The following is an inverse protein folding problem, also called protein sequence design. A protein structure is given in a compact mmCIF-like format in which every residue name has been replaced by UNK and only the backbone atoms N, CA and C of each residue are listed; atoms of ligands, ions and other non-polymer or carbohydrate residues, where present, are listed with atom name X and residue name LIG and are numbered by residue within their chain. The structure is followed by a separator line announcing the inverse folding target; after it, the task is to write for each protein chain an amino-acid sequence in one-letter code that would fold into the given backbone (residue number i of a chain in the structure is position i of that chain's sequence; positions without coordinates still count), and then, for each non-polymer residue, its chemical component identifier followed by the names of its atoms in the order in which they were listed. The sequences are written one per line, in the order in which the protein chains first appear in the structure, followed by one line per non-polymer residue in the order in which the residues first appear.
data_IF_648417198888
#
_entry.id   IF_648417198888
#
_cell.length_a   1.000
_cell.length_b   1.000
_cell.length_c   1.000
_cell.angle_alpha   90.00
_cell.angle_beta   90.00
_cell.angle_gamma   90.00
#
_symmetry.space_group_name_H-M   'P 1'
#
loop_
_entity.id
_entity.type
_entity.pdbx_description
1 polymer ?
#
# COMPACT_ATOMS: atom_id res chain seq x y z
N UNK A 1 -16.24 12.43 -4.80
CA UNK A 1 -17.32 11.91 -4.17
C UNK A 1 -18.23 12.46 -3.11
N UNK A 2 -17.85 14.28 -3.50
CA UNK A 2 -18.07 15.42 -3.05
C UNK A 2 -19.59 15.57 -3.81
N UNK A 3 -20.51 14.66 -4.86
CA UNK A 3 -21.43 15.37 -5.67
C UNK A 3 -22.31 13.35 -5.59
N UNK A 4 -22.10 12.70 -4.12
CA UNK A 4 -22.56 11.42 -4.08
C UNK A 4 -23.16 12.04 -2.56
N UNK A 5 -25.08 11.53 -2.95
CA UNK A 5 -25.78 11.38 -1.25
C UNK A 5 -24.80 10.72 -0.22
N UNK A 6 -24.54 11.18 0.76
CA UNK A 6 -24.21 10.71 2.20
C UNK A 6 -24.83 9.58 2.48
N UNK A 7 -25.89 8.99 1.91
CA UNK A 7 -26.69 7.87 2.36
C UNK A 7 -26.31 6.64 1.10
N UNK A 8 -26.19 6.70 0.10
CA UNK A 8 -25.26 5.82 -0.78
C UNK A 8 -24.04 5.75 -0.71
N UNK A 9 -23.53 6.73 -0.10
CA UNK A 9 -21.72 6.60 0.39
C UNK A 9 -21.81 5.41 1.76
N UNK A 10 -22.72 5.25 2.11
CA UNK A 10 -22.90 4.72 3.40
C UNK A 10 -23.72 3.43 2.96
N UNK A 11 -24.88 3.08 2.90
CA UNK A 11 -25.19 1.91 1.93
C UNK A 11 -23.68 1.07 1.11
N UNK A 12 -23.10 2.06 0.72
CA UNK A 12 -21.90 1.13 -0.76
C UNK A 12 -21.31 0.81 0.56
N UNK A 13 -20.57 1.64 1.86
CA UNK A 13 -19.63 1.27 2.86
C UNK A 13 -20.51 0.18 3.39
N UNK A 14 -21.82 -0.17 3.86
CA UNK A 14 -21.95 -1.20 4.32
C UNK A 14 -22.33 -2.94 3.83
N UNK A 15 -22.17 -2.59 2.36
CA UNK A 15 -22.69 -3.87 1.75
C UNK A 15 -20.89 -4.02 1.20
N UNK A 16 -19.88 -3.36 1.28
CA UNK A 16 -18.51 -3.37 0.62
C UNK A 16 -18.14 -4.30 1.93
N UNK A 17 -18.50 -3.92 3.42
CA UNK A 17 -17.90 -4.26 4.88
C UNK A 17 -18.65 -5.74 5.18
N UNK A 18 -19.81 -5.96 4.70
CA UNK A 18 -20.98 -6.98 5.03
C UNK A 18 -20.30 -8.20 3.88
N UNK A 19 -19.99 -7.88 2.69
CA UNK A 19 -19.26 -8.48 2.02
C UNK A 19 -17.99 -9.38 2.71
N UNK A 20 -16.62 -8.40 3.43
CA UNK A 20 -15.71 -9.02 4.00
C UNK A 20 -15.67 -9.46 5.64
N UNK A 21 -17.39 -9.65 6.20
CA UNK A 21 -17.14 -10.27 7.42
C UNK A 21 -17.26 -11.29 7.76
N UNK A 22 -17.34 -12.45 6.65
CA UNK A 22 -16.57 -14.01 6.87
C UNK A 22 -15.44 -14.07 6.93
N UNK A 23 -14.29 -13.26 5.99
CA UNK A 23 -13.31 -13.43 6.18
C UNK A 23 -12.19 -12.79 7.56
N UNK A 24 -13.39 -11.31 7.99
CA UNK A 24 -13.31 -10.93 9.45
C UNK A 24 -13.13 -11.86 10.64
N UNK A 25 -14.31 -12.49 10.61
CA UNK A 25 -14.80 -13.38 11.76
C UNK A 25 -13.88 -14.50 11.64
N UNK A 26 -13.59 -15.12 10.40
CA UNK A 26 -12.22 -15.90 10.32
C UNK A 26 -11.08 -15.47 10.97
N UNK A 27 -10.52 -14.84 11.19
CA UNK A 27 -9.55 -13.51 11.32
C UNK A 27 -8.44 -14.25 9.51
N UNK A 28 -9.10 -13.85 9.16
CA UNK A 28 -8.33 -14.25 7.91
C UNK A 28 -8.36 -12.87 6.82
N UNK A 29 -8.91 -11.93 7.23
CA UNK A 29 -8.54 -10.25 6.68
C UNK A 29 -7.53 -9.88 7.10
N UNK A 30 -6.75 -9.97 6.29
CA UNK A 30 -5.62 -8.93 7.04
C UNK A 30 -5.10 -7.46 6.63
N UNK A 31 -5.74 -6.60 6.00
CA UNK A 31 -6.41 -5.21 6.21
C UNK A 31 -7.11 -5.38 4.76
N UNK A 32 -7.86 -4.12 4.70
CA UNK A 32 -8.38 -3.50 3.89
C UNK A 32 -6.98 -2.08 3.24
N UNK A 33 -6.87 -2.09 1.87
CA UNK A 33 -6.50 -1.40 1.32
C UNK A 33 -6.92 0.11 0.60
N UNK A 34 -6.50 1.42 1.27
CA UNK A 34 -7.01 2.23 0.67
C UNK A 34 -5.76 3.14 0.03
N UNK A 35 -6.14 2.53 -1.44
CA UNK A 35 -5.21 3.56 -2.32
C UNK A 35 -5.56 4.88 -2.83
N UNK A 36 -4.88 5.76 -2.85
CA UNK A 36 -5.33 7.14 -2.84
C UNK A 36 -4.51 7.45 -4.20
N UNK A 37 -5.69 8.29 -5.10
CA UNK A 37 -4.92 8.82 -6.80
C UNK A 37 -4.15 9.42 -6.41
N UNK A 38 -3.64 10.09 -7.86
CA UNK A 38 -2.30 10.79 -7.80
C UNK A 38 -3.40 12.28 -7.70
N UNK A 39 -4.27 12.51 -7.74
CA UNK A 39 -5.11 13.64 -7.91
C UNK A 39 -5.36 14.42 -6.21
N UNK A 40 -4.82 13.36 -5.54
CA UNK A 40 -5.23 13.59 -3.69
C UNK A 40 -3.96 13.93 -3.10
N UNK A 41 -3.63 14.87 -3.04
CA UNK A 41 -2.29 15.52 -2.58
C UNK A 41 -2.47 15.95 -1.12
N UNK A 42 -1.05 16.09 -0.38
CA UNK A 42 -1.39 16.22 0.93
C UNK A 42 -2.37 17.46 1.37
N UNK A 43 -2.57 17.12 2.25
CA UNK A 43 -3.47 18.44 3.30
C UNK A 43 -4.45 18.00 4.51
N UNK A 44 -5.15 19.29 5.34
CA UNK A 44 -5.61 18.66 6.41
C UNK A 44 -7.30 18.11 6.15
N UNK A 45 -7.84 18.71 5.17
CA UNK A 45 -8.98 17.78 4.42
C UNK A 45 -9.13 16.60 4.09
N UNK A 46 -7.50 15.90 3.62
CA UNK A 46 -7.45 14.37 2.97
C UNK A 46 -7.35 13.84 4.45
N UNK A 47 -6.70 14.39 5.07
CA UNK A 47 -6.12 13.65 6.32
C UNK A 47 -7.32 13.28 7.16
N UNK A 48 -8.24 14.46 7.34
CA UNK A 48 -9.56 14.04 8.09
C UNK A 48 -9.94 12.89 6.88
N UNK A 49 -9.77 12.84 5.84
CA UNK A 49 -11.09 12.16 5.15
C UNK A 49 -10.29 10.74 5.29
N UNK A 50 -8.63 10.71 5.42
CA UNK A 50 -8.34 9.07 5.31
C UNK A 50 -9.07 8.55 6.70
N UNK A 51 -8.51 9.91 7.91
CA UNK A 51 -9.06 9.19 8.99
C UNK A 51 -11.08 8.46 9.23
N UNK A 52 -11.79 9.48 8.54
CA UNK A 52 -13.03 9.13 8.66
C UNK A 52 -13.80 7.79 7.54
N UNK A 53 -12.64 7.45 6.35
CA UNK A 53 -12.28 6.26 5.88
C UNK A 53 -12.18 4.91 6.94
N UNK A 54 -11.15 5.39 7.75
CA UNK A 54 -10.90 4.24 9.06
C UNK A 54 -11.99 3.96 9.71
N UNK A 55 -12.37 5.13 10.36
CA UNK A 55 -13.50 4.83 10.85
C UNK A 55 -14.34 3.92 10.76
N UNK A 56 -14.70 4.30 9.32
CA UNK A 56 -15.87 3.76 8.59
C UNK A 56 -15.44 1.98 8.60
N UNK A 57 -14.52 1.65 8.29
CA UNK A 57 -13.83 0.73 8.38
C UNK A 57 -14.01 -0.27 9.17
N UNK A 58 -13.47 0.45 10.32
CA UNK A 58 -13.37 -0.29 12.11
C UNK A 58 -14.97 -0.90 12.31
N UNK A 59 -14.25 -2.49 13.01
CA UNK A 59 -13.10 -2.75 13.42
C UNK A 59 -12.32 -3.24 12.68
N UNK A 60 -12.44 -3.72 11.19
CA UNK A 60 -11.33 -3.95 10.39
C UNK A 60 -9.92 -2.94 9.97
N UNK A 61 -9.09 -3.45 9.91
CA UNK A 61 -8.09 -2.72 10.01
C UNK A 61 -7.62 -2.46 8.78
N UNK A 62 -6.97 -1.19 8.24
CA UNK A 62 -7.08 -0.79 7.09
C UNK A 62 -5.48 -0.54 6.86
N UNK A 63 -5.25 -0.15 5.32
CA UNK A 63 -3.59 0.36 5.25
C UNK A 63 -3.53 1.42 4.46
N UNK A 64 -2.79 2.35 4.10
CA UNK A 64 -2.72 3.39 3.21
C UNK A 64 -1.85 3.55 2.46
N UNK A 65 -1.81 3.57 1.33
CA UNK A 65 -1.26 3.99 0.08
C UNK A 65 -1.30 5.03 -1.02
N UNK A 66 -0.33 6.15 -1.22
CA UNK A 66 -0.28 7.60 -1.95
C UNK A 66 0.42 6.64 -3.16
N UNK A 67 -0.31 7.55 -4.67
CA UNK A 67 -0.35 7.99 -6.02
C UNK A 67 0.26 9.42 -5.77
N UNK A 68 0.13 9.97 -4.99
CA UNK A 68 0.60 11.85 -5.02
C UNK A 68 2.23 11.72 -4.28
N UNK A 69 2.66 12.14 -5.06
CA UNK A 69 4.44 12.73 -4.26
C UNK A 69 4.37 13.37 -3.18
N UNK A 70 3.37 14.54 -2.95
CA UNK A 70 3.16 15.28 -2.14
C UNK A 70 3.28 15.14 -0.51
N UNK A 71 2.73 13.48 -0.41
CA UNK A 71 2.24 13.38 0.91
C UNK A 71 3.97 12.57 1.37
N UNK A 72 5.29 12.51 0.42
CA UNK A 72 6.87 11.76 0.88
C UNK A 72 7.47 12.65 0.32
N UNK A 73 7.33 14.04 -0.28
CA UNK A 73 8.38 15.47 -0.34
C UNK A 73 9.50 15.22 1.19
N UNK A 74 10.40 15.62 0.44
CA UNK A 74 11.13 15.80 1.62
C UNK A 74 11.08 16.67 2.82
N UNK A 75 9.91 17.38 3.23
CA UNK A 75 9.60 18.55 3.56
C UNK A 75 8.02 17.63 4.60
N UNK A 76 7.53 17.13 3.95
CA UNK A 76 6.13 16.67 4.93
C UNK A 76 6.42 14.60 4.87
N UNK A 77 7.08 14.39 4.82
CA UNK A 77 7.58 12.94 4.70
C UNK A 77 7.37 12.51 5.98
N UNK A 78 8.17 13.38 7.54
CA UNK A 78 8.29 13.12 8.59
C UNK A 78 6.76 13.51 9.05
N UNK A 79 5.57 14.86 8.89
CA UNK A 79 4.31 14.84 9.26
C UNK A 79 3.74 13.95 8.78
N UNK A 80 3.95 13.13 7.36
CA UNK A 80 2.79 12.12 6.78
C UNK A 80 3.00 11.00 8.04
N UNK A 81 4.32 10.22 7.83
CA UNK A 81 4.55 9.24 8.93
C UNK A 81 3.58 9.21 10.28
N UNK A 82 3.59 10.31 11.17
CA UNK A 82 3.80 10.69 12.54
C UNK A 82 2.43 10.73 12.25
N UNK A 83 1.64 11.06 11.13
CA UNK A 83 -0.13 10.90 11.07
C UNK A 83 -0.26 10.04 10.95
N UNK A 84 0.14 9.03 10.41
CA UNK A 84 -0.33 7.84 10.01
C UNK A 84 0.09 7.14 11.34
N UNK A 85 1.03 7.11 12.08
CA UNK A 85 1.30 6.55 13.09
C UNK A 85 0.54 7.00 14.63
N UNK A 86 0.20 7.94 14.12
CA UNK A 86 -0.48 8.62 15.74
C UNK A 86 -1.77 8.13 15.23
N UNK A 87 -2.48 7.17 14.44
CA UNK A 87 -4.02 6.95 13.63
C UNK A 87 -3.77 5.86 13.57
N UNK A 88 -2.80 4.84 13.92
CA UNK A 88 -2.26 3.43 13.87
C UNK A 88 -2.50 2.78 12.14
N UNK A 89 -2.43 3.75 11.34
CA UNK A 89 -2.64 3.14 9.58
C UNK A 89 -1.17 3.19 9.34
N UNK A 90 -0.98 1.33 8.58
CA UNK A 90 -0.23 1.01 8.42
C UNK A 90 -0.07 2.09 6.99
N UNK A 91 1.26 2.38 6.83
CA UNK A 91 1.65 2.96 5.59
C UNK A 91 2.03 1.65 4.36
N UNK A 92 1.65 2.05 3.44
CA UNK A 92 1.95 0.99 2.13
C UNK A 92 3.52 1.50 1.97
N UNK A 93 4.45 0.80 1.82
CA UNK A 93 5.63 1.33 1.19
C UNK A 93 6.03 1.01 -0.10
N UNK A 94 6.41 1.14 -1.15
CA UNK A 94 6.09 0.45 -2.26
C UNK A 94 7.26 1.33 -3.57
N UNK A 95 7.53 0.48 -4.12
CA UNK A 95 8.48 0.40 -5.21
C UNK A 95 7.83 0.26 -6.49
N UNK A 96 8.29 0.78 -6.82
CA UNK A 96 7.89 1.64 -8.80
C UNK A 96 8.85 2.54 -9.50
N UNK A 97 8.65 2.66 -10.40
CA UNK A 97 9.79 3.45 -11.15
C UNK A 97 9.73 5.11 -10.89
N UNK A 98 10.82 5.55 -10.73
CA UNK A 98 11.18 6.78 -10.33
C UNK A 98 11.11 7.79 -11.25
N UNK A 99 10.64 9.53 -11.21
CA UNK A 99 10.97 10.37 -12.21
C UNK A 99 9.19 10.68 -12.82
N UNK A 100 8.71 9.93 -12.74
CA UNK A 100 6.98 9.71 -13.43
C UNK A 100 6.25 11.16 -12.34
N UNK A 101 5.06 11.18 -12.54
CA UNK A 101 4.19 12.22 -11.98
C UNK A 101 3.65 11.50 -10.85
N UNK A 102 3.54 10.12 -11.25
CA UNK A 102 2.90 9.48 -9.87
C UNK A 102 3.23 8.78 -9.07
N UNK A 103 5.19 8.87 -9.32
CA UNK A 103 5.77 8.24 -8.73
C UNK A 103 6.11 8.43 -7.25
N UNK A 104 6.27 7.75 -5.88
CA UNK A 104 6.59 7.62 -4.75
C UNK A 104 7.67 6.87 -4.41
N UNK A 105 8.97 7.69 -3.75
CA UNK A 105 9.78 6.83 -3.19
C UNK A 105 9.65 5.75 -2.44
N UNK A 106 10.65 4.82 -2.84
CA UNK A 106 10.28 4.13 -1.78
C UNK A 106 11.30 3.96 -0.14
N UNK A 107 10.24 4.85 0.13
CA UNK A 107 9.89 4.59 1.48
C UNK A 107 9.82 3.80 2.23
N UNK A 108 10.89 3.01 3.26
CA UNK A 108 10.16 1.88 4.38
C UNK A 108 10.20 2.64 5.95
N UNK A 109 8.72 2.39 6.49
CA UNK A 109 8.20 2.73 7.57
C UNK A 109 7.19 2.20 8.10
N UNK A 110 7.40 1.44 9.19
CA UNK A 110 6.25 0.99 9.78
C UNK A 110 5.42 1.98 10.70
N UNK A 111 4.39 2.57 10.39
CA UNK A 111 3.12 3.16 10.97
C UNK A 111 2.16 2.66 12.24
N UNK A 112 2.53 1.43 12.29
CA UNK A 112 1.73 0.47 13.21
C UNK A 112 2.59 -0.83 13.44
N UNK A 113 2.62 -0.77 15.14
CA UNK A 113 3.55 -1.61 15.37
C UNK A 113 2.70 -3.50 14.98
N UNK A 114 1.19 -3.58 14.65
CA UNK A 114 1.15 -4.69 14.13
C UNK A 114 1.24 -5.13 12.84
N UNK A 115 1.38 -4.11 12.42
CA UNK A 115 1.48 -4.47 10.54
C UNK A 115 2.31 -3.62 9.63
N UNK A 116 2.88 -3.80 9.04
CA UNK A 116 3.70 -3.05 7.78
C UNK A 116 3.57 -3.90 6.67
N UNK A 117 3.50 -2.79 5.70
CA UNK A 117 3.02 -3.41 4.32
C UNK A 117 3.95 -3.11 3.57
N UNK A 118 4.19 -3.78 2.33
CA UNK A 118 5.23 -2.97 1.04
C UNK A 118 4.19 -3.93 -0.30
N UNK A 119 4.09 -2.78 -1.46
CA UNK A 119 3.52 -3.35 -2.53
C UNK A 119 4.67 -3.06 -3.36
N UNK A 120 4.93 -4.50 -3.85
CA UNK A 120 6.52 -4.05 -5.17
C UNK A 120 5.42 -4.16 -6.79
N UNK A 121 5.63 -2.86 -7.45
CA UNK A 121 5.11 -2.35 -8.92
C UNK A 121 5.91 -2.87 -9.89
N UNK A 122 6.93 -3.37 -9.66
CA UNK A 122 8.24 -3.24 -10.61
C UNK A 122 8.82 -2.16 -11.35
N UNK A 123 9.67 -2.09 -12.00
CA UNK A 123 10.46 -0.91 -12.85
C UNK A 123 10.26 -0.72 -14.22
N UNK A 124 9.07 -1.40 -14.86
CA UNK A 124 8.47 -1.27 -15.74
C UNK A 124 8.88 0.42 -16.69
N UNK A 125 9.44 0.36 -17.79
CA UNK A 125 10.26 1.32 -18.83
C UNK A 125 8.94 1.86 -19.30
N UNK A 126 7.51 1.36 -19.37
CA UNK A 126 6.62 1.88 -20.29
C UNK A 126 5.29 1.98 -18.73
N UNK A 127 5.60 2.42 -17.39
CA UNK A 127 4.75 2.91 -16.84
C UNK A 127 3.97 3.78 -17.24
N UNK A 128 3.62 4.80 -17.85
CA UNK A 128 3.28 5.66 -18.59
C UNK A 128 1.96 5.38 -19.56
N UNK A 129 2.05 3.88 -19.79
CA UNK A 129 1.18 3.20 -20.59
C UNK A 129 -0.35 3.10 -19.90
N UNK A 130 -1.59 3.36 -21.12
CA UNK A 130 -2.79 2.86 -20.69
C UNK A 130 -3.00 1.67 -20.18
N UNK A 131 -2.07 0.43 -20.81
CA UNK A 131 -2.09 -1.13 -20.83
C UNK A 131 -1.61 -1.62 -19.64
N UNK A 132 -1.85 -1.91 -18.77
CA UNK A 132 -2.21 -2.99 -17.62
C UNK A 132 -0.68 -3.63 -17.83
N UNK A 133 -0.53 -4.15 -18.82
CA UNK A 133 0.33 -5.54 -18.77
C UNK A 133 1.83 -4.77 -19.00
N UNK A 134 1.46 -3.41 -19.75
CA UNK A 134 2.55 -2.97 -19.96
C UNK A 134 3.54 -1.91 -18.97
N UNK A 135 1.89 -1.38 -18.48
CA UNK A 135 2.66 -0.68 -16.73
C UNK A 135 3.25 -1.32 -15.87
N UNK A 136 2.64 -2.49 -15.52
CA UNK A 136 3.07 -3.77 -14.74
C UNK A 136 3.68 -4.88 -15.03
N UNK A 137 4.05 -4.26 -16.56
CA UNK A 137 5.46 -5.64 -16.68
C UNK A 137 6.40 -6.08 -16.73
N UNK A 138 7.20 -6.15 -15.20
CA UNK A 138 8.20 -5.91 -15.12
C UNK A 138 8.71 -7.73 -14.14
N UNK A 139 9.42 -8.12 -14.12
CA UNK A 139 9.90 -9.27 -13.65
C UNK A 139 11.31 -9.05 -12.82
N UNK A 140 11.21 -8.68 -11.54
CA UNK A 140 12.42 -8.57 -10.43
C UNK A 140 13.12 -9.46 -10.69
N UNK A 141 14.58 -9.19 -10.88
CA UNK A 141 16.12 -9.50 -10.76
C UNK A 141 16.06 -10.29 -9.68
N UNK A 142 17.27 -11.52 -9.40
CA UNK A 142 17.52 -11.93 -8.41
C UNK A 142 18.13 -10.90 -7.28
N UNK A 143 18.89 -10.54 -8.30
CA UNK A 143 19.93 -9.47 -6.87
C UNK A 143 18.64 -8.30 -6.61
N UNK A 144 17.85 -7.12 -7.79
CA UNK A 144 17.11 -6.49 -6.52
C UNK A 144 15.77 -7.58 -5.26
N UNK A 145 15.69 -8.53 -5.64
CA UNK A 145 15.27 -9.09 -4.33
C UNK A 145 15.76 -9.38 -3.41
N UNK A 146 17.17 -9.58 -3.82
CA UNK A 146 18.54 -9.97 -2.45
C UNK A 146 18.83 -8.68 -1.85
N UNK A 147 18.69 -7.48 -2.93
CA UNK A 147 18.60 -5.96 -2.37
C UNK A 147 17.18 -5.69 -1.06
N UNK A 148 16.27 -6.44 -1.46
CA UNK A 148 14.66 -5.84 -0.79
C UNK A 148 14.84 -6.85 0.44
N UNK A 149 15.21 -8.10 0.32
CA UNK A 149 15.50 -9.30 1.28
C UNK A 149 15.71 -8.78 2.61
N UNK A 150 16.89 -7.91 3.07
CA UNK A 150 17.34 -7.45 3.92
C UNK A 150 16.37 -5.76 4.63
N UNK A 151 15.71 -5.41 3.57
CA UNK A 151 15.25 -4.29 3.79
C UNK A 151 14.10 -4.89 4.33
N UNK A 152 13.24 -5.88 3.87
CA UNK A 152 12.04 -6.26 4.36
C UNK A 152 12.49 -6.99 5.98
N UNK A 153 13.49 -7.54 6.10
CA UNK A 153 13.96 -8.32 7.44
C UNK A 153 13.91 -6.89 8.40
N UNK A 154 14.65 -5.70 8.30
CA UNK A 154 14.84 -4.68 9.32
C UNK A 154 13.12 -4.41 9.07
N UNK A 155 12.24 -4.04 8.54
CA UNK A 155 10.80 -3.46 8.48
C UNK A 155 10.19 -4.52 9.40
N UNK A 156 10.53 -5.36 9.61
CA UNK A 156 9.49 -7.06 10.11
C UNK A 156 10.12 -6.57 11.70
N UNK A 157 11.40 -5.87 11.98
CA UNK A 157 11.44 -6.09 13.37
C UNK A 157 10.91 -4.67 14.01
N UNK A 158 10.11 -3.90 12.91
CA UNK A 158 9.04 -2.73 13.82
C UNK A 158 7.88 -2.67 13.81
N UNK A 159 7.00 -4.54 13.40
CA UNK A 159 6.20 -4.61 13.19
C UNK A 159 5.68 -5.90 13.78
N UNK A 160 4.62 -6.75 13.89
CA UNK A 160 4.13 -7.89 14.37
C UNK A 160 3.71 -8.87 13.05
N UNK A 161 3.70 -7.87 12.27
CA UNK A 161 3.46 -8.68 10.83
C UNK A 161 4.37 -7.70 9.97
N UNK A 162 4.16 -8.51 8.54
CA UNK A 162 4.79 -8.03 7.30
C UNK A 162 4.41 -8.40 5.85
N UNK A 163 3.19 -7.98 5.79
CA UNK A 163 3.17 -8.41 4.36
C UNK A 163 3.75 -7.54 2.87
N UNK A 164 4.03 -8.55 2.24
CA UNK A 164 4.81 -8.33 0.94
C UNK A 164 4.27 -8.66 0.04
N UNK A 165 3.71 -7.61 -1.23
CA UNK A 165 2.48 -7.88 -2.39
C UNK A 165 2.89 -7.32 -3.41
N UNK A 166 3.42 -8.32 -4.46
CA UNK A 166 4.12 -7.98 -5.56
C UNK A 166 2.52 -8.16 -6.56
N UNK A 167 2.60 -6.45 -7.10
CA UNK A 167 1.81 -6.47 -8.24
C UNK A 167 1.77 -6.03 -9.34
N UNK A 168 3.17 -6.67 -9.53
CA UNK A 168 3.85 -6.94 -11.27
C UNK A 168 3.24 -8.02 -11.73
N UNK A 169 1.53 -7.91 -12.39
CA UNK A 169 1.07 -8.91 -12.42
C UNK A 169 0.60 -9.71 -14.33
N UNK A 170 2.25 -9.08 -14.79
CA UNK A 170 2.13 -10.17 -16.22
C UNK A 170 2.84 -11.26 -16.31
N UNK A 171 2.06 -12.17 -16.86
CA UNK A 171 2.36 -13.52 -17.21
C UNK A 171 2.34 -14.12 -15.18
N UNK A 172 3.44 -14.85 -15.06
CA UNK A 172 3.63 -15.41 -13.60
C UNK A 172 4.53 -15.18 -12.89
N UNK A 173 4.94 -13.42 -13.03
CA UNK A 173 6.14 -12.91 -12.79
C UNK A 173 5.78 -12.60 -11.50
N UNK A 174 4.75 -12.30 -10.86
CA UNK A 174 4.38 -11.63 -9.27
C UNK A 174 4.63 -12.93 -8.56
N UNK A 175 3.63 -14.20 -9.13
CA UNK A 175 3.98 -15.60 -8.46
C UNK A 175 5.63 -16.00 -8.50
N UNK A 176 6.62 -16.03 -9.60
CA UNK A 176 7.91 -16.06 -9.37
C UNK A 176 8.66 -15.61 -8.73
N UNK A 177 8.84 -14.24 -8.57
CA UNK A 177 8.98 -13.01 -7.79
C UNK A 177 9.11 -12.79 -6.23
N UNK A 178 7.67 -13.30 -6.12
CA UNK A 178 7.39 -13.57 -4.71
C UNK A 178 7.27 -14.86 -3.97
N UNK A 179 7.82 -16.02 -4.86
CA UNK A 179 8.37 -17.53 -4.67
C UNK A 179 10.05 -17.46 -4.02
N UNK A 180 10.54 -16.82 -4.96
CA UNK A 180 12.08 -16.13 -5.32
C UNK A 180 12.46 -15.58 -3.82
N UNK A 181 11.64 -14.39 -3.72
CA UNK A 181 11.49 -13.40 -2.45
C UNK A 181 11.61 -14.21 -0.83
N UNK A 182 10.37 -15.27 -0.83
CA UNK A 182 10.11 -15.94 0.07
C UNK A 182 11.26 -17.13 0.17
N UNK A 183 11.89 -17.74 -0.43
CA UNK A 183 13.32 -18.47 -0.45
C UNK A 183 14.46 -17.10 0.15
N UNK A 184 14.43 -16.23 -0.32
CA UNK A 184 15.56 -15.53 0.75
C UNK A 184 15.56 -15.06 1.99
N UNK A 185 14.21 -15.03 2.18
CA UNK A 185 13.83 -14.35 3.52
C UNK A 185 13.64 -15.47 4.72
N UNK A 186 13.96 -16.62 3.91
CA UNK A 186 13.81 -18.00 5.29
C UNK A 186 15.83 -18.25 5.46
N UNK A 187 16.18 -18.13 4.46
CA UNK A 187 17.95 -17.49 4.77
C UNK A 187 18.14 -16.97 5.91
#
# INVERSE_FOLDING_TARGET
MKDLDPAVTDQAWERFLSALEPLHQAGKLGAILLQFPFWFPIGRSRKEYIVACAEKAAPRRVCVEFRNPTWMTPDNQAETLDFLAGHRLPYVCVDMPQGHRDSIPPVLAATDPDLAVIRLHGHSDKWDSKDIHERFGYRYTDDELAEWAPKIGDLAEDARQTHVLFNNCCRDYAQTNARQLAALLRT
#
